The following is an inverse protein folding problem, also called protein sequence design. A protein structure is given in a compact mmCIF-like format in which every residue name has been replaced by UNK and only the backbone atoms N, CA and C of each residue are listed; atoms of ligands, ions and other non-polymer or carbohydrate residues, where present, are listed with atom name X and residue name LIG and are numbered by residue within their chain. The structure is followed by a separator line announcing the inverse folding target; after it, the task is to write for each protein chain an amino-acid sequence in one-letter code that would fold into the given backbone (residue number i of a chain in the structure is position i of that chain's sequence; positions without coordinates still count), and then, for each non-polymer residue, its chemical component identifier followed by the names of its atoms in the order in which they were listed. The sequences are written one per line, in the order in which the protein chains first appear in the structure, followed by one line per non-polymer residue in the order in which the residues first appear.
data_IF_812164200827
#
_entry.id   IF_812164200827
#
_cell.length_a   1.000
_cell.length_b   1.000
_cell.length_c   1.000
_cell.angle_alpha   90.00
_cell.angle_beta   90.00
_cell.angle_gamma   90.00
#
_symmetry.space_group_name_H-M   'P 1'
#
loop_
_entity.id
_entity.type
_entity.pdbx_description
1 polymer ?
#
# COMPACT_ATOMS: atom_id res chain seq x y z
N UNK A 1 15.47 11.00 1.71
CA UNK A 1 14.72 10.54 0.71
C UNK A 1 13.85 9.36 1.01
N UNK A 2 12.96 9.71 2.24
CA UNK A 2 11.93 9.05 2.50
C UNK A 2 10.21 9.04 1.99
N UNK A 3 9.84 7.93 1.94
CA UNK A 3 8.40 7.63 2.36
C UNK A 3 7.43 8.94 3.36
N UNK A 4 7.20 10.02 3.11
CA UNK A 4 6.66 10.88 3.46
C UNK A 4 5.10 10.85 2.93
N UNK A 5 3.51 10.67 3.34
CA UNK A 5 1.91 10.79 3.18
C UNK A 5 2.31 12.02 2.96
N UNK A 6 1.11 12.08 2.33
CA UNK A 6 0.31 13.24 1.86
C UNK A 6 0.28 14.14 2.99
N UNK A 7 0.24 15.20 2.93
CA UNK A 7 -0.58 16.16 3.76
C UNK A 7 -1.77 16.43 3.55
N UNK A 8 -3.01 16.14 4.30
CA UNK A 8 -4.62 16.46 3.96
C UNK A 8 -4.32 17.99 3.39
N UNK A 9 -5.49 18.19 2.56
CA UNK A 9 -5.49 19.56 1.76
C UNK A 9 -6.10 20.63 2.81
N UNK A 10 -5.74 21.83 3.54
CA UNK A 10 -5.84 22.54 4.21
C UNK A 10 -7.44 23.30 3.93
N UNK A 11 -8.01 23.22 4.49
CA UNK A 11 -9.15 24.51 4.97
C UNK A 11 -8.96 25.57 4.31
N UNK A 12 -9.32 26.24 3.79
CA UNK A 12 -9.17 28.07 3.47
C UNK A 12 -9.72 28.07 4.87
N UNK A 13 -8.61 29.22 5.15
CA UNK A 13 -9.41 30.09 5.98
C UNK A 13 -9.59 31.54 5.31
N UNK A 14 -10.87 32.17 5.73
CA UNK A 14 -11.43 33.70 5.56
C UNK A 14 -10.50 34.73 5.97
N UNK A 15 -10.02 35.74 4.65
CA UNK A 15 -9.32 36.57 5.09
C UNK A 15 -10.50 38.02 5.69
N UNK A 16 -9.58 38.62 6.50
CA UNK A 16 -9.95 39.93 6.77
C UNK A 16 -10.62 40.62 7.31
N UNK A 17 -10.18 41.40 8.86
CA UNK A 17 -10.74 42.55 9.38
C UNK A 17 -9.80 42.95 10.51
N UNK A 18 -9.65 44.32 10.52
CA UNK A 18 -8.63 45.31 10.99
C UNK A 18 -8.98 45.23 12.50
N UNK A 19 -8.10 45.61 13.05
CA UNK A 19 -7.71 46.79 13.87
C UNK A 19 -6.87 46.79 15.24
N UNK A 20 -5.51 47.02 15.72
CA UNK A 20 -5.18 47.75 16.85
C UNK A 20 -5.72 47.14 18.36
N UNK A 21 -4.54 47.05 19.32
CA UNK A 21 -3.51 47.76 20.54
C UNK A 21 -3.98 47.19 21.65
N UNK A 22 -2.86 46.52 22.38
CA UNK A 22 -2.65 47.05 23.99
C UNK A 22 -2.95 45.53 24.50
N UNK A 23 -1.64 45.69 25.44
CA UNK A 23 -0.98 44.75 26.57
C UNK A 23 -1.71 44.68 27.48
N UNK A 24 -1.84 43.20 27.85
CA UNK A 24 -2.15 43.33 29.93
C UNK A 24 -2.32 41.49 29.90
N UNK A 25 -1.28 40.91 30.45
CA UNK A 25 -1.16 39.81 31.09
C UNK A 25 -2.60 39.11 32.17
N UNK A 26 -2.97 38.05 31.65
CA UNK A 26 -3.21 37.44 32.93
C UNK A 26 -3.83 35.94 32.19
N UNK A 27 -3.43 34.61 33.36
CA UNK A 27 -3.66 33.49 32.64
C UNK A 27 -4.42 33.03 32.41
N UNK A 28 -5.37 31.46 31.69
CA UNK A 28 -6.06 30.56 32.28
C UNK A 28 -6.06 29.82 31.39
N UNK A 29 -5.49 28.42 31.02
CA UNK A 29 -6.18 27.10 30.73
C UNK A 29 -5.90 27.13 29.07
N UNK A 30 -4.46 26.48 28.64
CA UNK A 30 -4.60 25.76 27.46
C UNK A 30 -4.96 24.09 27.45
N UNK A 31 -6.46 24.03 26.92
CA UNK A 31 -6.38 23.10 26.75
C UNK A 31 -5.93 22.30 25.24
N UNK A 32 -5.25 21.34 25.50
CA UNK A 32 -4.66 20.58 24.38
C UNK A 32 -5.64 20.62 22.62
N UNK A 33 -6.13 20.83 22.19
CA UNK A 33 -6.49 20.47 21.15
C UNK A 33 -5.73 19.42 20.69
N UNK A 34 -6.06 18.30 20.94
CA UNK A 34 -5.51 16.79 20.58
C UNK A 34 -5.80 16.63 18.79
N UNK A 35 -4.38 17.73 17.95
CA UNK A 35 -4.31 17.24 16.77
C UNK A 35 -3.89 15.87 16.90
N UNK A 36 -4.64 14.78 16.36
CA UNK A 36 -4.83 13.58 15.95
C UNK A 36 -3.51 12.76 15.13
N UNK A 37 -2.66 12.91 15.98
CA UNK A 37 -1.17 12.51 15.19
C UNK A 37 -1.41 10.67 14.81
N UNK A 38 -1.63 10.87 14.03
CA UNK A 38 -1.71 9.33 13.42
C UNK A 38 -0.83 8.34 13.78
N UNK A 39 -1.05 7.52 14.50
CA UNK A 39 -0.63 6.28 14.75
C UNK A 39 1.00 6.07 13.66
N UNK A 40 0.51 6.29 12.38
CA UNK A 40 1.35 5.79 11.15
C UNK A 40 2.27 6.71 10.96
N UNK A 41 2.39 8.07 11.25
CA UNK A 41 3.11 9.33 11.79
C UNK A 41 4.38 8.93 12.26
N UNK A 42 3.94 8.29 13.53
CA UNK A 42 4.73 8.10 14.78
C UNK A 42 5.49 6.65 14.28
N UNK A 43 4.86 5.84 14.12
CA UNK A 43 5.92 4.14 13.23
C UNK A 43 6.48 4.96 12.06
N UNK A 44 6.06 5.27 11.00
CA UNK A 44 6.91 6.13 9.96
C UNK A 44 8.27 6.74 10.33
N UNK A 45 7.96 7.66 11.43
CA UNK A 45 9.40 8.61 11.77
C UNK A 45 10.14 7.28 12.45
N UNK A 46 9.69 7.09 13.44
CA UNK A 46 10.71 5.45 14.35
C UNK A 46 11.76 4.71 13.80
N UNK A 47 11.11 4.07 12.33
CA UNK A 47 11.76 3.04 11.78
C UNK A 47 12.22 3.55 9.85
N UNK A 48 12.85 5.02 10.29
CA UNK A 48 14.07 5.32 9.51
C UNK A 48 14.73 5.19 9.94
N UNK A 49 15.65 4.86 11.40
CA UNK A 49 17.06 4.57 11.73
C UNK A 49 16.84 3.10 11.84
N UNK A 50 16.39 2.20 11.55
CA UNK A 50 16.44 0.81 11.88
C UNK A 50 17.11 0.38 11.02
N UNK A 51 18.39 0.39 10.51
CA UNK A 51 18.98 -0.34 9.47
C UNK A 51 19.86 -1.88 10.02
N UNK A 52 19.12 -1.81 11.25
CA UNK A 52 19.70 -2.92 12.14
C UNK A 52 18.66 -4.02 12.59
N UNK A 53 17.75 -5.17 11.99
CA UNK A 53 17.21 -5.85 12.06
C UNK A 53 16.99 -6.86 10.33
N UNK A 54 17.97 -8.00 11.12
CA UNK A 54 17.60 -8.89 9.82
C UNK A 54 16.69 -9.91 9.71
N UNK A 55 16.24 -9.65 9.00
CA UNK A 55 14.85 -10.66 9.02
C UNK A 55 15.46 -12.02 9.00
N UNK A 56 14.61 -12.67 9.72
CA UNK A 56 15.08 -14.53 9.57
C UNK A 56 14.65 -14.39 7.84
N UNK A 57 14.56 -13.84 7.08
CA UNK A 57 14.34 -14.29 5.56
C UNK A 57 15.19 -13.57 4.72
N UNK A 58 16.39 -13.61 4.90
CA UNK A 58 17.64 -12.81 4.08
C UNK A 58 17.57 -14.16 2.86
N UNK A 59 16.56 -13.95 1.93
CA UNK A 59 16.78 -14.85 0.75
C UNK A 59 16.94 -13.72 0.05
N UNK A 60 17.04 -14.35 -1.57
CA UNK A 60 17.57 -13.07 -2.86
C UNK A 60 16.78 -13.65 -3.56
N UNK A 61 15.86 -12.57 -4.08
CA UNK A 61 14.94 -12.02 -5.03
C UNK A 61 14.14 -13.02 -5.84
N UNK A 62 15.58 -14.24 -6.27
CA UNK A 62 15.25 -15.28 -7.15
C UNK A 62 14.35 -16.33 -6.57
N UNK A 63 14.10 -16.25 -5.62
CA UNK A 63 12.75 -17.59 -5.01
C UNK A 63 11.68 -16.99 -4.98
N UNK A 64 10.86 -15.40 -5.62
CA UNK A 64 10.36 -14.75 -5.58
C UNK A 64 9.65 -14.79 -6.76
N UNK A 65 11.09 -14.88 -8.04
CA UNK A 65 10.56 -14.81 -9.24
C UNK A 65 9.83 -15.68 -10.19
N UNK A 66 9.80 -17.19 -9.44
CA UNK A 66 9.43 -18.76 -9.84
C UNK A 66 7.82 -18.45 -8.77
N UNK A 67 7.37 -17.52 -8.35
CA UNK A 67 5.85 -17.86 -7.98
C UNK A 67 4.74 -17.47 -9.23
N UNK A 68 4.46 -18.76 -10.03
CA UNK A 68 3.69 -18.84 -10.83
C UNK A 68 2.51 -18.27 -11.19
N UNK A 69 2.61 -16.91 -12.10
CA UNK A 69 1.21 -16.39 -12.44
C UNK A 69 0.63 -17.01 -12.87
N UNK A 70 0.62 -18.23 -13.30
CA UNK A 70 -0.29 -19.29 -13.74
C UNK A 70 -0.73 -20.14 -12.92
N UNK A 71 -0.48 -19.99 -11.89
CA UNK A 71 -1.66 -20.65 -10.52
C UNK A 71 -2.96 -20.56 -10.33
N UNK A 72 -2.74 -18.72 -10.50
CA UNK A 72 -3.46 -17.98 -9.97
C UNK A 72 -4.60 -17.62 -10.89
N UNK A 73 -4.22 -17.66 -12.54
CA UNK A 73 -5.37 -17.92 -13.32
C UNK A 73 -6.08 -19.36 -13.08
N UNK A 74 -5.72 -20.27 -12.45
CA UNK A 74 -5.95 -21.59 -12.37
C UNK A 74 -7.55 -22.07 -11.47
N UNK A 75 -7.73 -20.69 -10.33
CA UNK A 75 -8.68 -20.63 -9.34
C UNK A 75 -9.72 -19.62 -9.05
N UNK A 76 -10.00 -18.71 -10.64
CA UNK A 76 -11.14 -17.96 -11.19
C UNK A 76 -10.40 -16.69 -10.76
N UNK A 77 -9.37 -16.37 -10.07
CA UNK A 77 -9.19 -14.58 -9.56
C UNK A 77 -8.43 -13.94 -10.67
N UNK A 78 -8.61 -12.87 -10.71
CA UNK A 78 -8.07 -12.11 -11.50
C UNK A 78 -6.66 -11.05 -11.17
N UNK A 79 -5.85 -10.37 -12.02
CA UNK A 79 -5.00 -9.73 -11.79
C UNK A 79 -4.54 -8.19 -12.34
N UNK A 80 -4.07 -7.50 -11.10
CA UNK A 80 -4.17 -6.15 -12.01
C UNK A 80 -2.55 -5.45 -11.00
N UNK A 81 -1.96 -4.59 -11.28
CA UNK A 81 -0.87 -4.05 -11.05
C UNK A 81 -0.75 -2.59 -10.42
N UNK A 82 -0.61 -1.88 -9.21
CA UNK A 82 -1.19 -0.27 -9.55
C UNK A 82 0.51 0.20 -8.72
N UNK A 83 0.79 1.27 -9.31
CA UNK A 83 1.89 2.11 -8.71
C UNK A 83 0.83 3.09 -7.99
N UNK A 84 1.23 3.56 -7.09
CA UNK A 84 0.57 4.79 -5.87
C UNK A 84 1.34 5.20 -5.61
N UNK A 85 2.64 5.12 -5.73
CA UNK A 85 3.75 6.05 -4.85
C UNK A 85 4.93 4.91 -4.14
N UNK A 86 4.62 4.99 -2.76
CA UNK A 86 5.49 3.89 -2.10
C UNK A 86 4.96 2.30 -2.30
N UNK A 87 5.42 1.29 -2.64
CA UNK A 87 4.72 0.16 -2.50
C UNK A 87 4.33 0.11 -1.63
N UNK A 88 5.09 -0.11 -0.68
CA UNK A 88 4.45 -0.87 0.93
C UNK A 88 3.10 -0.21 1.17
N UNK A 89 2.85 0.95 1.00
CA UNK A 89 1.18 1.77 1.47
C UNK A 89 0.36 0.73 0.39
N UNK A 90 0.90 0.92 -0.77
CA UNK A 90 0.00 0.54 -1.52
C UNK A 90 -0.44 -1.39 -1.16
N UNK A 91 1.00 -1.88 -1.25
CA UNK A 91 0.37 -3.01 -0.74
C UNK A 91 -0.57 -3.54 0.61
N UNK A 92 -0.88 -2.57 1.76
CA UNK A 92 -1.54 -2.81 2.67
C UNK A 92 -2.58 -2.24 2.64
N UNK A 93 -2.84 -0.73 1.45
CA UNK A 93 -4.14 -0.56 1.23
C UNK A 93 -5.25 -1.75 0.26
N UNK A 94 -4.29 -2.39 -0.73
CA UNK A 94 -5.04 -3.07 -1.34
C UNK A 94 -5.46 -4.85 -0.39
N UNK A 95 -4.17 -4.56 0.28
CA UNK A 95 -4.66 -5.87 1.32
C UNK A 95 -5.36 -5.87 2.68
N UNK A 96 -5.90 -4.84 2.46
CA UNK A 96 -7.44 -4.33 3.56
C UNK A 96 -8.42 -4.40 2.40
N UNK A 97 -8.62 -4.96 1.08
CA UNK A 97 -9.87 -5.03 0.53
C UNK A 97 -10.35 -6.63 0.65
N UNK A 98 -11.64 -6.67 1.26
CA UNK A 98 -12.30 -8.18 1.10
C UNK A 98 -12.56 -8.26 -0.43
N UNK A 99 -12.10 -10.24 -0.48
CA UNK A 99 -11.25 -10.19 -2.06
C UNK A 99 -10.46 -10.03 -2.43
N UNK A 100 -9.55 -9.26 -2.01
CA UNK A 100 -8.19 -9.59 -2.71
C UNK A 100 -7.55 -11.28 -1.66
N UNK A 101 -6.99 -11.70 -2.51
CA UNK A 101 -6.77 -12.78 -2.21
C UNK A 101 -5.03 -12.76 -1.66
N UNK A 102 -3.95 -12.02 -2.48
CA UNK A 102 -3.06 -11.98 -2.64
C UNK A 102 -1.98 -10.88 -2.93
N UNK A 103 -0.84 -9.88 -2.06
CA UNK A 103 -0.54 -9.24 -2.66
C UNK A 103 1.11 -9.23 -2.94
N UNK A 104 1.78 -8.92 -4.24
CA UNK A 104 3.31 -8.88 -4.12
C UNK A 104 3.74 -7.02 -4.48
N UNK A 105 4.72 -6.95 -3.71
CA UNK A 105 5.32 -5.72 -4.48
C UNK A 105 6.94 -5.82 -4.97
N UNK A 106 7.05 -5.29 -6.30
CA UNK A 106 8.02 -5.35 -7.21
C UNK A 106 7.95 -4.16 -7.74
N UNK A 107 8.44 -4.13 -9.19
CA UNK A 107 9.00 -3.41 -10.34
C UNK A 107 8.20 -2.88 -11.49
N UNK A 108 7.50 -2.19 -12.90
CA UNK A 108 6.98 -3.15 -13.66
C UNK A 108 6.35 -1.57 -14.26
N UNK A 109 6.27 -1.48 -15.55
CA UNK A 109 6.16 -0.18 -16.62
C UNK A 109 6.68 0.12 -17.24
N UNK A 110 8.16 -0.08 -16.89
CA UNK A 110 9.62 -0.04 -17.53
C UNK A 110 9.88 -1.15 -18.13
N UNK A 111 11.51 -1.06 -18.60
CA UNK A 111 12.23 -1.68 -19.60
C UNK A 111 13.58 -2.16 -18.86
N UNK A 112 14.06 -1.75 -18.34
CA UNK A 112 15.11 -1.68 -17.19
C UNK A 112 15.08 -3.54 -16.74
N UNK A 113 16.45 -3.91 -16.86
CA UNK A 113 16.74 -5.16 -16.49
C UNK A 113 16.96 -4.90 -14.71
N UNK A 114 16.60 -6.26 -14.42
CA UNK A 114 16.88 -6.28 -12.79
C UNK A 114 16.79 -4.72 -12.30
N UNK A 115 15.54 -4.28 -12.29
CA UNK A 115 15.42 -2.45 -10.93
C UNK A 115 15.45 -3.79 -9.70
N UNK A 116 16.41 -2.78 -8.76
CA UNK A 116 16.04 -2.77 -7.05
C UNK A 116 15.73 -1.22 -6.69
N UNK A 117 15.41 -1.47 -5.40
CA UNK A 117 14.89 -0.11 -4.94
C UNK A 117 15.93 1.29 -4.82
N UNK A 118 16.89 0.71 -4.93
CA UNK A 118 18.52 2.00 -5.29
C UNK A 118 17.98 2.18 -6.94
N UNK A 119 18.27 1.53 -7.13
CA UNK A 119 18.47 1.39 -8.77
C UNK A 119 17.05 0.63 -9.74
N UNK A 120 15.60 1.84 -9.51
CA UNK A 120 14.75 1.01 -10.24
C UNK A 120 14.68 1.36 -12.06
N UNK A 121 15.74 2.44 -12.14
CA UNK A 121 15.48 2.66 -13.75
C UNK A 121 14.43 3.07 -14.29
N UNK A 122 13.40 3.09 -15.30
CA UNK A 122 12.11 3.09 -15.77
C UNK A 122 11.21 2.40 -15.28
N UNK A 123 11.30 1.68 -14.20
CA UNK A 123 9.65 0.76 -12.93
C UNK A 123 9.56 2.06 -12.71
N UNK A 124 8.32 1.68 -12.39
CA UNK A 124 7.62 2.16 -11.65
C UNK A 124 7.59 1.49 -10.25
N UNK A 125 7.65 1.42 -8.80
CA UNK A 125 7.40 0.61 -7.54
C UNK A 125 5.48 0.24 -8.08
N UNK A 126 5.79 -1.48 -7.94
CA UNK A 126 3.85 -1.54 -7.61
C UNK A 126 3.66 -2.40 -7.01
N UNK A 127 2.49 -2.78 -6.80
CA UNK A 127 1.77 -3.66 -6.12
C UNK A 127 0.88 -4.66 -6.99
N UNK A 128 1.39 -5.49 -6.74
CA UNK A 128 0.41 -7.04 -7.54
C UNK A 128 -0.69 -7.51 -6.71
N UNK A 129 -2.20 -7.26 -7.37
CA UNK A 129 -3.11 -7.44 -6.45
C UNK A 129 -3.63 -8.46 -7.65
N UNK A 130 -3.82 -9.88 -7.06
CA UNK A 130 -4.71 -10.89 -6.97
C UNK A 130 -5.84 -10.27 -6.17
N UNK A 131 -7.16 -10.61 -6.83
CA UNK A 131 -8.45 -10.73 -6.09
C UNK A 131 -9.89 -11.34 -7.00
N UNK A 132 -10.76 -12.27 -6.14
CA UNK A 132 -11.45 -12.90 -6.60
C UNK A 132 -12.73 -11.97 -7.21
N UNK A 133 -12.70 -11.88 -8.76
CA UNK A 133 -14.02 -11.14 -9.61
C UNK A 133 -15.75 -10.90 -8.82
N UNK A 134 -15.90 -12.27 -8.07
CA UNK A 134 -17.32 -12.69 -7.78
C UNK A 134 -17.12 -11.94 -6.35
N UNK A 135 -16.11 -11.15 -5.60
CA UNK A 135 -16.09 -10.71 -4.24
C UNK A 135 -16.00 -9.27 -4.23
N UNK A 136 -15.33 -9.11 -5.07
CA UNK A 136 -14.57 -7.24 -5.85
C UNK A 136 -14.34 -7.37 -6.82
N UNK A 137 -14.66 -6.26 -7.75
CA UNK A 137 -14.92 -5.99 -8.96
C UNK A 137 -13.70 -5.03 -8.86
N UNK A 138 -12.73 -5.35 -10.55
CA UNK A 138 -12.05 -4.17 -11.25
C UNK A 138 -12.31 -2.76 -10.63
N UNK A 139 -13.50 -2.24 -11.15
CA UNK A 139 -14.09 -0.77 -10.58
C UNK A 139 -13.82 -0.49 -9.17
N UNK A 140 -14.53 -1.24 -8.43
CA UNK A 140 -14.08 -1.22 -7.09
C UNK A 140 -12.63 -1.01 -6.46
N UNK A 141 -11.79 -2.01 -6.93
CA UNK A 141 -10.13 -1.79 -6.98
C UNK A 141 -9.77 -0.30 -7.40
N UNK A 142 -9.97 0.27 -8.62
CA UNK A 142 -10.25 1.64 -8.73
C UNK A 142 -10.34 2.24 -8.01
N UNK A 143 -11.83 2.41 -8.00
CA UNK A 143 -12.10 3.42 -6.42
C UNK A 143 -10.97 3.63 -5.62
N UNK A 144 -10.65 2.40 -4.87
CA UNK A 144 -9.67 2.54 -3.62
C UNK A 144 -8.07 2.45 -4.73
N UNK A 145 -7.73 2.64 -5.69
CA UNK A 145 -6.44 3.54 -6.01
C UNK A 145 -6.60 4.82 -6.18
N UNK A 146 -7.84 5.42 -6.78
CA UNK A 146 -7.85 6.75 -6.49
C UNK A 146 -8.43 7.63 -5.18
N UNK A 147 -8.84 6.64 -4.45
CA UNK A 147 -9.59 7.63 -2.93
C UNK A 147 -7.60 7.11 -2.13
N UNK A 148 -7.05 6.23 -2.75
CA UNK A 148 -5.75 6.35 -2.03
C UNK A 148 -4.23 6.35 -2.31
N UNK A 149 -4.15 7.95 -3.24
CA UNK A 149 -3.41 8.79 -3.66
C UNK A 149 -3.52 10.07 -4.38
N UNK A 150 -2.88 10.94 -4.71
CA UNK A 150 -3.50 12.09 -5.27
C UNK A 150 -2.45 11.95 -6.42
N UNK A 151 -3.60 11.84 -7.25
CA UNK A 151 -3.11 11.01 -8.64
C UNK A 151 -2.88 12.64 -9.94
N UNK A 152 -2.52 13.55 -9.34
CA UNK A 152 -2.75 15.27 -9.82
C UNK A 152 -0.91 15.35 -9.76
N UNK A 153 -0.29 14.91 -8.40
CA UNK A 153 0.57 15.08 -8.01
C UNK A 153 1.63 14.47 -9.45
N UNK A 154 2.70 15.00 -9.45
CA UNK A 154 3.71 14.58 -10.39
C UNK A 154 5.25 14.34 -9.61
N UNK A 155 6.04 13.19 -9.80
CA UNK A 155 7.24 12.59 -8.85
C UNK A 155 7.89 11.82 -9.84
N UNK A 156 9.08 11.25 -8.95
CA UNK A 156 9.75 10.53 -9.91
C UNK A 156 9.39 9.11 -10.43
N UNK A 157 9.99 8.57 -11.47
CA UNK A 157 9.37 7.52 -12.23
C UNK A 157 9.06 6.73 -11.36
N UNK A 158 9.83 6.24 -10.71
CA UNK A 158 9.47 5.18 -9.59
C UNK A 158 8.27 5.59 -8.52
N UNK A 159 8.06 6.32 -8.17
CA UNK A 159 6.97 6.98 -7.70
C UNK A 159 5.08 7.29 -8.43
N UNK A 160 5.23 6.76 -9.68
CA UNK A 160 4.51 7.87 -10.50
C UNK A 160 2.50 6.56 -10.33
N UNK A 161 2.29 7.61 -10.51
CA UNK A 161 0.60 7.10 -10.56
C UNK A 161 0.19 5.69 -11.98
N UNK A 162 0.21 4.55 -11.83
CA UNK A 162 0.64 3.99 -12.99
C UNK A 162 -0.55 2.42 -12.17
N UNK A 163 -1.17 1.77 -13.70
CA UNK A 163 -2.28 1.17 -13.81
C UNK A 163 -1.50 -0.11 -15.00
N UNK A 164 -1.29 -1.10 -14.14
CA UNK A 164 -0.58 -2.14 -15.53
C UNK A 164 -1.60 -3.11 -15.66
N UNK A 165 -2.42 -2.91 -16.64
CA UNK A 165 -3.63 -4.11 -17.05
C UNK A 165 -3.40 -5.98 -17.60
N UNK A 166 -3.85 -6.41 -16.88
CA UNK A 166 -3.68 -7.70 -17.71
C UNK A 166 -4.35 -8.05 -18.79
N UNK A 167 -5.42 -7.98 -18.41
CA UNK A 167 -6.83 -8.35 -19.53
C UNK A 167 -7.00 -7.69 -20.07
N UNK A 168 -7.65 -7.86 -21.46
CA UNK A 168 -8.17 -6.66 -22.52
C UNK A 168 -9.16 -5.42 -22.02
N UNK A 169 -10.48 -6.08 -21.21
CA UNK A 169 -11.31 -5.73 -20.83
C UNK A 169 -11.45 -4.99 -19.52
N UNK A 170 -9.80 -5.22 -18.86
CA UNK A 170 -9.09 -4.03 -18.07
C UNK A 170 -9.04 -2.65 -18.27
N UNK A 171 -8.29 -2.40 -19.66
CA UNK A 171 -7.46 -1.67 -20.33
C UNK A 171 -8.93 -0.45 -20.38
N UNK A 172 -9.60 -0.58 -20.74
CA UNK A 172 -11.36 0.28 -21.56
C UNK A 172 -11.92 0.57 -20.06
N UNK A 173 -11.95 -0.58 -19.04
CA UNK A 173 -12.99 0.26 -18.10
C UNK A 173 -11.69 1.25 -17.08
N UNK A 174 -10.19 0.86 -16.89
CA UNK A 174 -9.53 2.00 -16.34
C UNK A 174 -9.41 3.22 -17.36
N UNK A 175 -9.85 3.31 -18.86
CA UNK A 175 -9.73 4.77 -19.36
C UNK A 175 -10.89 5.22 -18.90
N UNK A 176 -12.17 4.40 -19.07
CA UNK A 176 -13.06 5.39 -18.50
C UNK A 176 -12.95 5.93 -16.77
N UNK A 177 -12.11 5.39 -16.19
CA UNK A 177 -12.17 5.76 -14.75
C UNK A 177 -10.87 7.09 -14.57
N UNK A 178 -10.17 7.06 -15.99
CA UNK A 178 -9.27 7.41 -16.00
C UNK A 178 -10.13 9.50 -16.80
N UNK A 179 -10.52 9.32 -17.09
CA UNK A 179 -11.75 10.09 -17.79
C UNK A 179 -12.44 10.67 -16.47
N UNK A 180 -13.27 10.37 -16.00
CA UNK A 180 -13.52 10.25 -14.63
C UNK A 180 -12.90 11.15 -13.66
N UNK A 181 -11.64 10.67 -13.49
CA UNK A 181 -10.93 11.29 -12.58
C UNK A 181 -10.88 13.10 -13.15
N UNK A 182 -10.31 13.17 -14.11
CA UNK A 182 -9.30 13.69 -14.93
C UNK A 182 -11.20 15.03 -15.20
N UNK A 183 -12.63 14.42 -14.89
CA UNK A 183 -13.22 15.51 -15.06
C UNK A 183 -13.65 15.94 -13.84
N UNK A 184 -13.12 15.28 -12.59
CA UNK A 184 -13.49 15.75 -11.05
C UNK A 184 -12.47 16.75 -11.03
N UNK A 185 -11.65 17.34 -11.83
CA UNK A 185 -9.82 18.13 -11.41
C UNK A 185 -9.63 18.83 -12.33
N UNK A 186 -9.57 20.38 -12.12
CA UNK A 186 -8.85 21.11 -13.32
C UNK A 186 -7.21 21.01 -13.62
N UNK A 187 -6.89 20.15 -12.58
CA UNK A 187 -5.61 19.27 -12.89
C UNK A 187 -4.98 18.36 -13.17
N UNK A 188 -4.33 18.68 -14.11
CA UNK A 188 -4.13 16.86 -14.87
C UNK A 188 -3.43 16.13 -13.98
N UNK A 189 -4.33 15.22 -14.37
CA UNK A 189 -4.18 13.73 -13.79
C UNK A 189 -2.72 13.22 -14.51
N UNK A 190 -2.10 12.54 -13.67
CA UNK A 190 -0.86 12.38 -14.43
C UNK A 190 -1.25 10.66 -14.42
N UNK A 191 -1.80 9.95 -14.20
CA UNK A 191 -1.95 8.20 -13.99
C UNK A 191 -1.78 7.47 -15.31
N UNK A 192 -0.76 6.55 -15.92
CA UNK A 192 -0.51 5.91 -16.69
C UNK A 192 -1.08 4.46 -16.95
N UNK A 193 -2.29 4.29 -17.82
CA UNK A 193 -2.50 2.54 -17.73
C UNK A 193 -1.47 2.54 -19.09
N UNK A 194 -0.90 1.38 -18.72
CA UNK A 194 -0.13 0.44 -19.58
C UNK A 194 -0.56 -1.27 -19.68
N UNK A 195 -0.31 -1.73 -20.77
CA UNK A 195 -0.74 -3.15 -21.22
C UNK A 195 0.37 -4.21 -19.99
N UNK A 196 0.56 -5.53 -19.72
CA UNK A 196 1.15 -5.84 -19.04
C UNK A 196 2.36 -6.15 -19.97
N UNK A 197 3.59 -6.33 -19.83
CA UNK A 197 4.80 -6.78 -19.86
C UNK A 197 5.91 -7.58 -19.39
N UNK A 198 6.10 -6.55 -18.20
CA UNK A 198 7.21 -7.68 -17.02
C UNK A 198 6.83 -7.02 -16.11
N UNK A 199 6.80 -7.99 -14.68
CA UNK A 199 6.84 -7.87 -13.76
C UNK A 199 8.23 -8.24 -12.78
N UNK A 200 9.17 -7.19 -11.60
CA UNK A 200 9.89 -8.18 -11.33
C UNK A 200 9.89 -7.49 -9.78
N UNK A 201 9.81 -8.82 -9.25
CA UNK A 201 9.79 -8.62 -7.45
C UNK A 201 10.45 -8.09 -6.81
N UNK A 202 9.84 -7.28 -5.80
CA UNK A 202 11.31 -6.76 -5.24
C UNK A 202 11.67 -8.05 -4.02
N UNK A 203 12.95 -7.84 -3.34
CA UNK A 203 13.61 -8.40 -1.84
C UNK A 203 12.55 -8.85 -1.35
N UNK A 204 12.56 -9.88 -0.85
CA UNK A 204 11.56 -10.56 0.33
C UNK A 204 11.48 -9.89 1.47
N UNK A 205 12.63 -8.66 1.92
CA UNK A 205 12.46 -8.23 3.01
C UNK A 205 11.33 -6.51 2.88
N UNK A 206 10.95 -6.63 1.56
CA UNK A 206 10.05 -5.54 1.06
C UNK A 206 8.69 -6.07 1.24
N UNK A 207 8.33 -7.74 1.62
CA UNK A 207 7.26 -7.56 1.03
C UNK A 207 6.31 -8.15 2.51
N UNK A 208 5.39 -7.66 2.12
CA UNK A 208 4.67 -7.45 3.99
C UNK A 208 5.22 -6.48 5.03
N UNK A 209 5.93 -5.42 4.21
CA UNK A 209 7.07 -4.75 5.06
C UNK A 209 6.31 -4.09 6.47
N UNK A 210 5.07 -4.12 6.89
CA UNK A 210 4.93 -3.77 8.11
C UNK A 210 4.58 -5.00 9.15
N UNK A 211 4.15 -6.41 8.76
CA UNK A 211 4.51 -7.62 8.93
C UNK A 211 6.10 -7.81 9.67
N UNK A 212 6.77 -7.87 8.47
CA UNK A 212 8.25 -8.19 8.80
C UNK A 212 9.07 -7.07 9.63
N UNK A 213 7.93 -6.29 9.45
CA UNK A 213 8.54 -5.02 11.36
C UNK A 213 8.16 -5.27 12.64
N UNK A 214 6.94 -6.55 12.61
CA UNK A 214 6.72 -6.73 14.07
C UNK A 214 7.20 -8.05 14.02
N UNK A 215 8.12 -8.19 14.52
CA UNK A 215 8.69 -9.46 15.16
C UNK A 215 8.16 -10.92 15.77
N UNK A 216 7.35 -10.26 16.28
CA UNK A 216 6.16 -11.11 17.56
C UNK A 216 5.10 -11.41 16.56
N UNK A 217 4.49 -11.05 15.46
CA UNK A 217 3.62 -11.84 14.67
C UNK A 217 4.38 -12.93 13.40
N UNK A 218 5.82 -12.01 13.07
CA UNK A 218 6.61 -12.35 11.81
C UNK A 218 7.17 -13.75 12.53
N UNK A 219 6.83 -14.25 13.69
CA UNK A 219 7.70 -15.59 14.33
C UNK A 219 6.63 -16.67 14.07
N UNK A 220 5.41 -16.50 14.08
CA UNK A 220 4.51 -17.05 13.76
C UNK A 220 4.78 -17.69 12.64
N UNK A 221 5.27 -17.39 11.67
CA UNK A 221 5.56 -17.68 10.07
C UNK A 221 6.64 -18.35 9.74
N UNK A 222 8.27 -18.28 11.13
CA UNK A 222 9.47 -18.58 10.86
C UNK A 222 9.16 -20.14 9.99
N UNK A 223 8.53 -20.89 10.41
CA UNK A 223 8.63 -21.90 9.73
C UNK A 223 8.21 -22.22 7.84
N UNK A 224 7.60 -21.33 7.29
CA UNK A 224 6.72 -21.13 6.41
C UNK A 224 7.96 -20.51 5.32
N UNK A 225 7.97 -21.43 3.69
CA UNK A 225 8.95 -20.81 2.99
C UNK A 225 8.29 -19.57 2.28
N UNK A 226 9.52 -18.98 1.96
CA UNK A 226 9.12 -17.36 1.08
C UNK A 226 8.05 -17.31 0.46
N UNK A 227 7.93 -18.43 -0.23
CA UNK A 227 6.91 -18.31 -1.82
C UNK A 227 5.45 -18.56 -0.97
N UNK A 228 5.52 -19.15 0.46
CA UNK A 228 4.04 -18.97 0.97
C UNK A 228 3.87 -17.80 1.70
N UNK A 229 4.51 -17.51 2.24
CA UNK A 229 4.90 -16.07 2.97
C UNK A 229 3.88 -15.29 2.59
N UNK A 230 4.85 -14.72 0.93
CA UNK A 230 4.77 -14.08 0.24
C UNK A 230 3.16 -13.88 -0.35
N UNK A 231 2.44 -15.54 -1.24
CA UNK A 231 1.29 -15.66 -1.65
C UNK A 231 0.04 -15.96 -0.99
N UNK A 232 0.46 -15.31 0.56
CA UNK A 232 -0.51 -16.14 1.37
C UNK A 232 -1.51 -14.99 1.72
N UNK A 233 -3.19 -14.88 1.62
CA UNK A 233 -3.56 -13.81 2.10
C UNK A 233 -3.89 -13.89 3.69
N UNK A 234 -2.84 -14.66 4.48
CA UNK A 234 -3.03 -14.05 6.27
C UNK A 234 -2.21 -13.43 6.28
N UNK A 235 -1.17 -13.60 5.34
CA UNK A 235 0.13 -12.35 5.50
C UNK A 235 -0.36 -11.16 4.95
N UNK A 236 -1.13 -11.50 3.80
CA UNK A 236 -1.53 -10.02 3.05
C UNK A 236 -2.55 -9.19 4.11
N UNK A 237 -3.51 -9.65 4.68
CA UNK A 237 -4.14 -9.19 5.74
C UNK A 237 -3.69 -8.79 7.07
N UNK A 238 -2.88 -9.39 7.82
CA UNK A 238 -2.32 -8.78 8.69
C UNK A 238 -1.28 -7.77 8.61
N UNK A 239 -0.46 -7.59 7.55
CA UNK A 239 0.41 -7.03 6.99
C UNK A 239 -0.55 -5.09 6.43
N UNK A 240 -1.66 -5.29 6.15
CA UNK A 240 -2.74 -4.66 6.17
C UNK A 240 -3.01 -3.87 7.48
N UNK A 241 -3.57 -4.90 8.35
CA UNK A 241 -3.84 -4.58 9.91
C UNK A 241 -3.09 -3.67 10.49
N UNK A 242 -1.76 -4.29 10.53
CA UNK A 242 -0.27 -3.66 11.36
C UNK A 242 -0.01 -2.37 10.50
N UNK A 243 -0.51 -2.04 9.12
CA UNK A 243 -0.49 -0.27 8.90
C UNK A 243 -1.37 0.55 8.77
N UNK A 244 -2.37 -0.23 9.86
CA UNK A 244 -4.05 0.48 10.02
C UNK A 244 -4.61 0.73 8.70
N UNK A 245 -5.01 -0.40 8.16
CA UNK A 245 -5.96 -0.65 6.99
C UNK A 245 -6.84 -1.59 7.05
N UNK A 246 -8.08 -1.25 6.81
CA UNK A 246 -9.26 -1.94 7.56
C UNK A 246 -9.88 -1.59 8.71
N UNK A 247 -11.33 -2.31 9.13
CA UNK A 247 -11.91 -1.79 10.30
C UNK A 247 -11.59 -3.06 11.75
N UNK A 248 -12.42 -2.55 12.55
CA UNK A 248 -11.85 -3.76 13.45
C UNK A 248 -12.98 -4.38 13.87
N UNK A 249 -14.40 -4.36 12.97
CA UNK A 249 -15.26 -5.43 12.67
C UNK A 249 -14.54 -6.40 11.30
N UNK A 250 -13.91 -5.58 10.76
CA UNK A 250 -13.21 -6.90 9.89
C UNK A 250 -12.01 -7.91 10.41
N UNK A 251 -11.27 -7.61 11.34
CA UNK A 251 -10.50 -7.83 11.69
C UNK A 251 -11.16 -9.31 12.64
N UNK A 252 -12.42 -8.78 13.49
CA UNK A 252 -13.32 -9.28 14.02
C UNK A 252 -13.89 -10.97 13.37
N UNK A 253 -13.82 -10.73 11.90
CA UNK A 253 -14.41 -11.82 11.19
C UNK A 253 -13.61 -12.55 10.52
N UNK A 254 -12.59 -12.18 10.55
CA UNK A 254 -11.28 -12.75 9.75
C UNK A 254 -10.23 -13.13 10.62
N UNK A 255 -9.86 -13.30 11.64
CA UNK A 255 -8.40 -13.27 12.74
C UNK A 255 -8.97 -14.89 13.04
N UNK A 256 -10.00 -15.21 13.62
CA UNK A 256 -10.41 -16.56 13.50
C UNK A 256 -9.73 -17.67 12.52
N UNK A 257 -9.54 -17.54 11.18
CA UNK A 257 -9.25 -18.26 9.65
C UNK A 257 -7.26 -17.40 9.71
N UNK A 258 -7.12 -16.58 10.70
CA UNK A 258 -5.39 -16.20 10.62
C UNK A 258 -4.66 -17.05 11.34
N UNK A 259 -5.12 -18.47 11.79
CA UNK A 259 -4.90 -19.64 12.38
C UNK A 259 -3.09 -18.83 13.42
N UNK A 260 -3.24 -18.21 13.67
CA UNK A 260 -2.41 -17.01 14.74
C UNK A 260 -2.31 -17.83 16.19
N UNK A 261 -1.63 -18.09 16.97
CA UNK A 261 -2.01 -19.05 18.20
C UNK A 261 -2.50 -17.55 19.45
N UNK A 262 -2.64 -17.81 20.16
CA UNK A 262 -3.24 -17.14 21.08
C UNK A 262 -2.30 -15.45 21.31
N UNK A 263 -0.93 -15.31 21.50
CA UNK A 263 -0.09 -14.59 21.59
C UNK A 263 -0.15 -13.87 20.33
N UNK A 264 -0.20 -14.57 18.84
CA UNK A 264 -0.51 -13.71 17.73
C UNK A 264 -1.82 -13.06 17.16
N UNK A 265 -2.52 -13.53 18.29
CA UNK A 265 -4.12 -12.73 18.07
C UNK A 265 -4.27 -11.54 19.09
N UNK A 266 -3.69 -11.83 19.77
CA UNK A 266 -2.85 -10.98 21.44
C UNK A 266 -2.10 -9.41 20.90
N UNK A 267 -1.32 -9.44 19.70
CA UNK A 267 -0.59 -8.50 19.14
C UNK A 267 -1.18 -8.23 18.32
N UNK A 268 -1.99 -8.81 17.13
CA UNK A 268 -2.71 -8.44 16.27
C UNK A 268 -3.48 -7.56 16.84
N UNK A 269 -4.83 -7.62 17.57
CA UNK A 269 -5.58 -7.10 18.14
C UNK A 269 -5.16 -5.93 19.19
N UNK A 270 -4.12 -5.33 19.08
CA UNK A 270 -4.12 -4.45 20.17
C UNK A 270 -3.85 -2.81 19.83
#
# INVERSE_FOLDING_TARGET
AACRPAREPGRVAPEDGAAAGGDADEAWGSEGEDDGDSVSRRVLRANLDADSLASPFAASGDALRALPHAKVEADGSELVYFGMGCMWEAEAVFGAVEGVVRTQVGFAGGTTPDPTLARPGNHAQVVEVHYDPMVVTFEQLMIVFWGAHDATRRGLVSHWSLVVVVHGGQRSRAAKFLAMEQAKTRLKVTTTVLPFTTFVPAELRYQHYFLQQNTALLRQFAAWPPARFVASWRTTRINSYLAGHGTAHDLSRTIGKMGLDDAGVAELSR
#
